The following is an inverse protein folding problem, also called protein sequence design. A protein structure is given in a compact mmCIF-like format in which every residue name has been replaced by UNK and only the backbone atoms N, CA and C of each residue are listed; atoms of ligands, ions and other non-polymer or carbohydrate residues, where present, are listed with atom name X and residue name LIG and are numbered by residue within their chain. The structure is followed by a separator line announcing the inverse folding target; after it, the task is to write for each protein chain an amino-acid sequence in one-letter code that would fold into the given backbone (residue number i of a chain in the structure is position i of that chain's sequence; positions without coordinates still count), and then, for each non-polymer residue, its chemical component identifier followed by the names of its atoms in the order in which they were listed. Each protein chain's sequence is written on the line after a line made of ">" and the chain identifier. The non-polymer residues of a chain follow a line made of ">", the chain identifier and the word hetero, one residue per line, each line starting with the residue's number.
data_IF_464337475047
#
_entry.id   IF_464337475047
#
_cell.length_a   1.000
_cell.length_b   1.000
_cell.length_c   1.000
_cell.angle_alpha   90.00
_cell.angle_beta   90.00
_cell.angle_gamma   90.00
#
_symmetry.space_group_name_H-M   'P 1'
#
loop_
_entity.id
_entity.type
_entity.pdbx_description
1 polymer ?
#
# COMPACT_ATOMS: atom_id res chain seq x y z
N UNK A 1 20.06 -14.10 15.75
CA UNK A 1 19.87 -15.38 17.10
C UNK A 1 18.85 -15.91 16.77
N UNK A 2 18.49 -16.55 16.37
CA UNK A 2 17.48 -18.34 15.86
C UNK A 2 17.59 -19.19 16.64
N UNK A 3 16.37 -19.74 17.84
CA UNK A 3 15.51 -20.30 18.73
C UNK A 3 14.22 -20.04 18.87
N UNK A 4 13.14 -20.72 19.01
CA UNK A 4 13.12 -21.93 18.87
C UNK A 4 11.78 -22.67 18.37
N UNK A 5 11.35 -23.51 17.48
CA UNK A 5 11.02 -25.19 17.70
C UNK A 5 9.18 -24.92 18.23
N UNK A 6 7.77 -25.74 18.07
CA UNK A 6 8.03 -27.25 17.69
C UNK A 6 7.25 -27.84 17.14
N UNK A 7 7.28 -29.31 16.17
CA UNK A 7 6.11 -29.86 15.36
C UNK A 7 5.46 -30.41 16.77
N UNK A 8 4.08 -31.18 16.39
CA UNK A 8 3.71 -32.31 16.76
C UNK A 8 2.66 -33.13 15.48
N UNK A 9 3.84 -34.60 15.48
CA UNK A 9 2.99 -35.16 14.43
C UNK A 9 2.46 -36.57 15.39
N UNK A 10 0.84 -36.53 15.46
CA UNK A 10 0.08 -38.00 15.99
C UNK A 10 -0.12 -38.78 14.75
N UNK A 11 0.24 -39.85 14.85
CA UNK A 11 -0.05 -41.15 13.68
C UNK A 11 -1.25 -41.45 14.13
N UNK A 12 -2.23 -41.60 13.27
CA UNK A 12 -3.09 -42.67 12.76
C UNK A 12 -3.59 -43.16 11.12
N UNK A 13 -3.24 -43.95 10.55
CA UNK A 13 -4.01 -44.63 9.58
C UNK A 13 -4.67 -45.01 8.59
N UNK A 14 -4.74 -44.90 6.93
CA UNK A 14 -5.71 -44.82 6.40
C UNK A 14 -7.20 -45.05 6.71
N UNK A 15 -8.09 -44.36 6.10
CA UNK A 15 -9.15 -44.75 5.22
C UNK A 15 -9.58 -43.78 3.94
N UNK A 16 -9.57 -44.41 3.13
CA UNK A 16 -10.26 -44.28 1.70
C UNK A 16 -10.81 -43.19 1.97
N UNK A 17 -11.14 -42.07 1.32
CA UNK A 17 -12.37 -41.29 0.94
C UNK A 17 -11.58 -40.41 -0.29
N UNK A 18 -12.03 -41.37 -1.28
CA UNK A 18 -12.17 -40.39 -2.61
C UNK A 18 -13.29 -39.65 -2.63
N UNK A 19 -12.90 -38.60 -2.37
CA UNK A 19 -13.79 -37.14 -2.31
C UNK A 19 -12.93 -36.58 -3.49
N UNK A 20 -13.33 -36.20 -4.81
CA UNK A 20 -12.33 -35.30 -5.31
C UNK A 20 -12.96 -34.00 -4.60
N UNK A 21 -12.02 -33.66 -3.72
CA UNK A 21 -11.59 -31.69 -2.70
C UNK A 21 -10.54 -31.98 -3.74
N UNK A 22 -10.84 -31.42 -5.23
CA UNK A 22 -10.38 -30.42 -6.18
C UNK A 22 -10.21 -28.65 -5.00
N UNK A 23 -8.84 -28.74 -4.40
CA UNK A 23 -8.60 -27.87 -3.45
C UNK A 23 -9.51 -26.40 -3.34
N UNK A 24 -10.34 -26.75 -2.36
CA UNK A 24 -11.70 -25.34 -2.58
C UNK A 24 -10.46 -24.56 -0.69
N UNK A 25 -9.23 -24.34 -1.86
CA UNK A 25 -8.89 -23.38 -0.36
C UNK A 25 -9.91 -22.32 -0.89
N UNK A 26 -10.86 -22.18 0.44
CA UNK A 26 -11.88 -21.02 0.18
C UNK A 26 -10.69 -19.68 0.51
N UNK A 27 -10.08 -19.30 -0.57
CA UNK A 27 -9.78 -18.09 -1.03
C UNK A 27 -10.60 -16.49 -0.41
N UNK A 28 -10.71 -16.40 0.96
CA UNK A 28 -11.45 -15.34 1.50
C UNK A 28 -10.98 -14.41 0.07
N UNK A 29 -11.73 -14.32 -0.82
CA UNK A 29 -12.02 -13.03 -1.72
C UNK A 29 -12.34 -11.88 -1.13
N UNK A 30 -11.59 -10.92 -0.86
CA UNK A 30 -12.25 -9.45 -0.73
C UNK A 30 -12.51 -8.46 -1.84
N UNK A 31 -13.91 -8.13 -2.10
CA UNK A 31 -13.96 -7.24 -3.14
C UNK A 31 -14.34 -6.01 -2.75
N UNK A 32 -13.53 -4.79 -2.67
CA UNK A 32 -14.08 -3.49 -3.08
C UNK A 32 -14.51 -2.40 -4.02
N UNK A 33 -15.70 -1.99 -3.45
CA UNK A 33 -16.58 -1.53 -4.75
C UNK A 33 -17.11 -0.33 -3.86
N UNK A 34 -17.38 0.85 -4.46
CA UNK A 34 -17.51 2.31 -4.54
C UNK A 34 -18.81 2.68 -5.00
N UNK A 35 -19.35 3.83 -4.75
CA UNK A 35 -20.08 4.35 -5.24
C UNK A 35 -20.15 5.05 -6.51
N UNK A 36 -20.92 4.82 -7.71
CA UNK A 36 -20.74 5.64 -8.63
C UNK A 36 -20.84 6.95 -8.87
N UNK A 37 -21.28 7.82 -7.73
CA UNK A 37 -21.09 9.33 -7.34
C UNK A 37 -19.90 9.53 -6.41
N UNK A 38 -19.36 9.07 -5.83
CA UNK A 38 -17.88 9.27 -4.94
C UNK A 38 -16.93 9.94 -5.66
N UNK A 39 -16.64 11.06 -5.10
CA UNK A 39 -15.76 12.02 -5.21
C UNK A 39 -14.64 11.41 -5.43
N UNK A 40 -14.09 10.85 -4.61
CA UNK A 40 -12.18 10.02 -4.22
C UNK A 40 -13.24 8.48 -3.69
N UNK A 41 -11.95 8.09 -3.76
CA UNK A 41 -11.52 6.76 -3.17
C UNK A 41 -12.21 5.93 -4.55
N UNK A 42 -12.82 5.67 -5.20
CA UNK A 42 -13.22 5.68 -6.28
C UNK A 42 -12.36 5.06 -7.66
N UNK A 43 -12.69 3.74 -8.26
CA UNK A 43 -11.89 3.59 -9.21
C UNK A 43 -13.22 2.74 -10.39
N UNK A 44 -12.86 2.88 -11.69
CA UNK A 44 -13.56 2.65 -12.39
C UNK A 44 -13.86 1.12 -12.44
N UNK A 45 -12.84 0.01 -11.95
CA UNK A 45 -13.10 -1.26 -11.82
C UNK A 45 -13.08 -1.44 -10.58
N UNK A 46 -13.82 -2.36 -9.81
CA UNK A 46 -13.81 -3.06 -8.45
C UNK A 46 -12.35 -3.87 -8.22
N UNK A 47 -12.16 -3.38 -6.89
CA UNK A 47 -11.09 -4.48 -6.74
C UNK A 47 -11.11 -5.74 -5.96
N UNK A 48 -10.94 -6.92 -6.71
CA UNK A 48 -10.87 -8.26 -5.83
C UNK A 48 -9.50 -8.42 -5.65
N UNK A 49 -9.55 -8.72 -3.96
CA UNK A 49 -7.92 -8.92 -3.60
C UNK A 49 -7.89 -10.36 -3.00
N UNK A 50 -7.28 -11.24 -3.31
CA UNK A 50 -7.29 -13.27 -2.85
C UNK A 50 -5.93 -13.19 -2.15
N UNK A 51 -4.84 -12.44 -2.01
CA UNK A 51 -3.95 -12.98 -1.57
C UNK A 51 -3.46 -11.87 -0.04
N UNK A 52 -3.41 -13.02 1.00
CA UNK A 52 -2.87 -11.83 2.10
C UNK A 52 -1.14 -11.79 2.26
N UNK A 53 -0.75 -12.57 1.93
CA UNK A 53 1.04 -13.14 1.54
C UNK A 53 1.70 -12.92 0.20
N UNK A 54 2.28 -11.84 0.08
CA UNK A 54 3.23 -12.06 -1.49
C UNK A 54 2.83 -11.67 -2.69
N UNK A 55 1.61 -10.64 -2.25
CA UNK A 55 0.63 -9.93 -3.69
C UNK A 55 0.05 -10.41 -4.29
N UNK A 56 -0.43 -9.92 -5.20
CA UNK A 56 -0.88 -10.31 -6.88
C UNK A 56 -0.98 -9.14 -7.87
N UNK A 57 -0.86 -9.43 -8.70
CA UNK A 57 -1.01 -8.32 -10.15
C UNK A 57 -2.45 -7.62 -9.54
N UNK A 58 -2.81 -6.13 -9.40
CA UNK A 58 -3.61 -5.24 -9.70
C UNK A 58 -3.79 -5.18 -10.95
N UNK A 59 -5.29 -5.25 -11.63
CA UNK A 59 -6.01 -5.03 -12.62
C UNK A 59 -5.86 -3.91 -12.81
N UNK A 60 -5.99 -3.17 -14.57
CA UNK A 60 -5.79 -1.50 -14.81
C UNK A 60 -7.35 -1.26 -14.26
N UNK A 61 -6.86 -0.11 -13.55
CA UNK A 61 -7.91 0.77 -13.36
C UNK A 61 -8.61 0.47 -11.49
N UNK A 62 -8.20 -0.46 -11.04
CA UNK A 62 -8.27 -0.82 -9.87
C UNK A 62 -8.00 -0.14 -8.67
N UNK A 63 -6.69 0.62 -9.02
CA UNK A 63 -6.20 1.96 -7.92
C UNK A 63 -5.75 3.14 -8.68
N UNK A 64 -7.08 3.93 -9.05
CA UNK A 64 -6.69 4.15 -10.27
C UNK A 64 -5.64 5.89 -9.43
N UNK A 65 -5.58 5.90 -7.87
CA UNK A 65 -5.07 6.73 -7.49
C UNK A 65 -3.36 6.28 -7.32
N UNK A 66 -3.24 5.53 -7.53
CA UNK A 66 -1.91 4.88 -6.93
C UNK A 66 -1.12 5.50 -8.45
N UNK A 67 0.24 5.78 -7.64
CA UNK A 67 1.26 6.52 -8.69
C UNK A 67 2.65 6.39 -8.69
N UNK A 68 3.53 5.95 -9.73
CA UNK A 68 4.41 5.15 -9.54
C UNK A 68 5.63 6.98 -9.78
N UNK A 69 6.32 7.10 -8.44
CA UNK A 69 7.48 8.02 -8.64
C UNK A 69 8.38 8.03 -8.68
N UNK A 70 9.83 8.53 -9.59
CA UNK A 70 10.77 8.06 -10.38
C UNK A 70 11.67 9.03 -10.05
N UNK A 71 12.96 8.70 -10.04
CA UNK A 71 14.22 9.54 -10.14
C UNK A 71 14.73 8.61 -11.04
N UNK A 72 15.15 9.35 -11.99
CA UNK A 72 16.07 8.91 -13.26
C UNK A 72 15.74 7.55 -13.70
N UNK A 73 17.06 6.79 -13.50
CA UNK A 73 16.79 5.19 -14.18
C UNK A 73 16.44 4.42 -13.06
N UNK A 74 16.93 4.63 -11.59
CA UNK A 74 16.93 3.97 -10.37
C UNK A 74 15.73 3.72 -8.92
N UNK A 75 16.41 4.90 -8.76
CA UNK A 75 15.05 5.30 -7.48
C UNK A 75 13.47 4.67 -7.65
N UNK A 76 12.72 4.32 -6.93
CA UNK A 76 11.15 3.92 -7.37
C UNK A 76 10.71 4.11 -5.83
N UNK A 77 9.67 4.75 -5.99
CA UNK A 77 8.60 5.04 -4.47
C UNK A 77 7.29 5.40 -5.53
N UNK A 78 6.34 4.86 -4.74
CA UNK A 78 4.80 4.93 -4.80
C UNK A 78 4.37 6.31 -3.93
N UNK A 79 3.13 6.85 -4.46
CA UNK A 79 2.29 8.00 -4.27
C UNK A 79 0.87 7.73 -4.41
N UNK A 80 0.25 8.35 -3.88
CA UNK A 80 -1.19 8.48 -4.38
C UNK A 80 -2.01 9.83 -4.42
N UNK A 81 -2.70 9.59 -5.67
CA UNK A 81 -3.48 10.88 -6.09
C UNK A 81 -4.63 11.69 -4.96
N UNK A 82 -4.99 12.97 -4.26
CA UNK A 82 -5.12 13.87 -3.46
C UNK A 82 -6.07 14.31 -4.42
N UNK A 83 -5.55 14.94 -5.43
CA UNK A 83 -6.43 15.62 -6.21
C UNK A 83 -5.75 15.93 -7.50
N UNK A 84 -6.61 16.52 -8.44
CA UNK A 84 -6.20 17.05 -9.78
C UNK A 84 -4.49 17.25 -9.66
N UNK A 85 -4.28 18.55 -8.93
CA UNK A 85 -2.68 18.66 -8.53
C UNK A 85 -1.87 18.82 -7.91
N UNK A 86 -1.97 17.43 -7.13
CA UNK A 86 -1.44 16.82 -5.65
C UNK A 86 -1.10 15.29 -5.74
N UNK A 87 -0.11 15.16 -5.55
CA UNK A 87 0.10 13.83 -5.16
C UNK A 87 0.99 13.50 -3.35
N UNK A 88 -0.07 12.88 -2.49
CA UNK A 88 0.93 12.42 -0.91
C UNK A 88 1.67 11.67 -1.26
N UNK A 89 2.96 11.29 -0.89
CA UNK A 89 3.89 10.12 -0.47
C UNK A 89 4.58 10.51 0.59
N UNK A 90 5.88 9.31 0.90
CA UNK A 90 6.81 9.31 1.98
C UNK A 90 7.75 10.82 2.17
N UNK A 91 8.30 11.29 2.72
CA UNK A 91 9.08 11.83 2.83
C UNK A 91 10.24 11.54 2.13
N UNK A 92 10.47 10.68 3.13
CA UNK A 92 11.92 10.19 2.52
C UNK A 92 12.25 9.48 1.29
N UNK A 93 11.27 9.62 0.17
CA UNK A 93 11.21 8.99 -1.01
C UNK A 93 11.95 10.57 -1.60
N UNK A 94 11.30 11.34 -1.11
CA UNK A 94 11.52 13.07 -1.83
C UNK A 94 12.50 13.96 -1.64
N UNK A 95 12.66 14.01 -0.37
CA UNK A 95 13.93 15.12 0.73
C UNK A 95 14.82 15.19 -0.21
N UNK A 96 15.82 14.25 -1.02
CA UNK A 96 16.87 14.66 -1.45
C UNK A 96 17.35 15.24 -2.84
N UNK A 97 15.90 15.52 -3.69
CA UNK A 97 15.81 15.77 -4.77
C UNK A 97 15.52 17.41 -5.09
N UNK A 98 15.85 18.11 -6.72
CA UNK A 98 14.89 18.95 -6.78
C UNK A 98 13.13 18.54 -7.57
N UNK A 99 12.52 18.87 -7.50
CA UNK A 99 10.34 18.65 -7.76
C UNK A 99 10.79 18.36 -9.26
N UNK A 100 11.60 18.73 -9.92
CA UNK A 100 11.66 18.77 -11.43
C UNK A 100 12.12 17.24 -11.91
N UNK A 101 13.14 16.74 -11.11
CA UNK A 101 14.25 15.69 -11.34
C UNK A 101 13.09 14.10 -11.02
N UNK A 102 11.61 14.55 -9.93
CA UNK A 102 10.97 13.15 -10.14
C UNK A 102 9.75 13.34 -11.55
N UNK A 103 9.45 12.10 -11.97
CA UNK A 103 8.78 11.56 -13.39
C UNK A 103 7.72 11.04 -12.42
N UNK A 104 6.19 11.19 -12.38
CA UNK A 104 4.96 10.99 -11.76
C UNK A 104 4.17 10.44 -13.22
N UNK A 105 3.87 9.00 -12.56
CA UNK A 105 3.59 7.90 -13.94
C UNK A 105 2.07 8.06 -13.19
N UNK A 106 0.80 8.11 -13.58
CA UNK A 106 -0.60 8.35 -13.94
C UNK A 106 -1.02 7.58 -14.33
N UNK A 107 -2.35 6.44 -14.10
CA UNK A 107 -3.40 5.99 -15.12
C UNK A 107 -2.53 4.37 -15.42
N UNK A 108 -2.02 3.65 -14.53
CA UNK A 108 -1.11 2.20 -15.15
C UNK A 108 -0.84 1.49 -14.38
N UNK A 109 -1.04 0.53 -14.03
CA UNK A 109 -0.26 -0.68 -13.75
C UNK A 109 1.63 -0.65 -13.91
N UNK A 110 2.17 -0.27 -15.04
CA UNK A 110 2.94 -0.02 -15.38
C UNK A 110 4.13 0.97 -14.54
N UNK A 111 4.95 0.55 -14.11
CA UNK A 111 6.08 1.24 -13.01
C UNK A 111 6.95 2.43 -13.88
N UNK A 112 6.56 1.95 -15.01
CA UNK A 112 7.49 2.64 -15.74
C UNK A 112 7.15 3.65 -17.16
N UNK A 113 5.70 3.77 -17.40
CA UNK A 113 5.00 4.03 -17.99
C UNK A 113 3.28 4.93 -17.41
N UNK A 114 2.66 5.68 -17.59
CA UNK A 114 0.84 6.22 -17.15
C UNK A 114 0.51 6.55 -18.63
N UNK A 115 -0.84 6.86 -18.57
CA UNK A 115 -1.72 7.56 -19.45
C UNK A 115 -1.15 9.13 -19.39
N UNK A 116 -1.25 9.01 -18.05
CA UNK A 116 -0.48 10.63 -18.04
C UNK A 116 0.66 10.55 -17.03
N UNK A 117 2.00 11.61 -17.64
CA UNK A 117 2.95 12.12 -17.22
C UNK A 117 3.28 13.55 -16.34
N UNK A 118 3.78 14.16 -15.35
CA UNK A 118 4.20 14.38 -14.51
C UNK A 118 5.42 14.78 -13.88
N UNK A 119 5.81 15.99 -14.06
CA UNK A 119 6.94 16.39 -12.52
C UNK A 119 6.36 16.96 -11.61
N UNK A 120 7.48 17.18 -10.54
CA UNK A 120 6.43 18.03 -9.53
C UNK A 120 7.09 19.61 -9.83
N UNK A 121 5.98 20.41 -9.52
CA UNK A 121 6.73 21.77 -9.13
C UNK A 121 7.17 22.29 -7.95
N UNK A 122 6.65 21.78 -6.77
CA UNK A 122 6.87 21.99 -5.16
C UNK A 122 6.88 20.73 -4.59
N UNK A 123 7.74 20.33 -4.15
CA UNK A 123 7.71 19.54 -2.31
C UNK A 123 7.35 20.40 -1.27
N UNK A 124 6.56 19.73 -0.72
CA UNK A 124 6.09 19.66 0.96
C UNK A 124 6.39 18.56 1.75
N UNK A 125 7.41 18.46 2.60
CA UNK A 125 7.90 17.87 3.59
C UNK A 125 7.32 18.36 4.93
N UNK A 126 6.89 16.88 5.68
CA UNK A 126 6.39 17.61 6.65
C UNK A 126 6.99 17.97 7.94
N UNK A 127 7.31 19.00 8.44
CA UNK A 127 8.29 20.08 9.00
C UNK A 127 8.70 19.17 10.48
N UNK A 128 7.78 18.80 11.13
CA UNK A 128 8.18 17.12 12.11
C UNK A 128 8.89 16.20 11.56
N UNK A 129 9.02 15.94 10.24
CA UNK A 129 10.01 14.45 9.88
C UNK A 129 11.66 14.23 10.30
N UNK A 130 11.46 12.64 10.93
CA UNK A 130 13.00 12.63 11.29
C UNK A 130 13.73 11.47 10.31
N UNK A 131 14.37 11.60 9.64
CA UNK A 131 14.97 10.95 8.82
C UNK A 131 15.79 9.24 9.26
N UNK A 132 16.13 9.66 11.13
CA UNK A 132 16.45 8.79 11.74
C UNK A 132 15.47 8.06 12.42
N UNK A 133 14.51 8.32 12.68
CA UNK A 133 13.14 7.39 13.05
C UNK A 133 12.01 7.26 12.51
N UNK A 134 12.19 7.50 11.34
CA UNK A 134 11.06 7.46 10.28
C UNK A 134 9.49 8.36 10.85
N UNK A 135 9.13 9.03 11.84
CA UNK A 135 8.62 9.91 12.45
C UNK A 135 7.96 11.05 11.43
N UNK A 136 6.67 10.79 11.30
CA UNK A 136 6.05 12.12 10.26
C UNK A 136 6.61 11.83 8.81
N UNK A 137 6.98 10.48 8.94
CA UNK A 137 7.24 10.15 6.71
C UNK A 137 5.94 10.35 6.03
N UNK A 138 5.68 11.63 5.75
CA UNK A 138 4.57 12.19 4.70
C UNK A 138 5.22 13.54 4.32
N UNK A 139 4.32 13.46 3.01
CA UNK A 139 4.65 14.73 2.23
C UNK A 139 4.29 14.81 0.60
N UNK A 140 3.93 16.16 0.52
CA UNK A 140 2.97 16.45 -0.61
C UNK A 140 3.93 17.18 -1.65
N UNK A 141 3.57 16.52 -2.67
CA UNK A 141 3.65 16.37 -3.88
C UNK A 141 2.67 17.83 -5.12
N UNK A 142 3.33 18.98 -5.10
CA UNK A 142 2.54 19.67 -6.36
C UNK A 142 2.79 19.26 -7.34
N UNK A 143 1.83 18.87 -8.52
CA UNK A 143 2.41 18.29 -9.90
C UNK A 143 2.71 19.90 -11.02
N UNK A 144 3.70 19.84 -11.86
CA UNK A 144 3.92 20.76 -12.28
C UNK A 144 3.13 21.33 -13.68
N UNK A 145 1.40 20.13 -13.77
CA UNK A 145 0.21 20.86 -14.56
C UNK A 145 -0.67 19.73 -13.87
N UNK A 146 -1.84 20.05 -13.50
CA UNK A 146 -3.09 18.86 -13.40
C UNK A 146 -3.39 18.05 -14.20
N UNK A 147 -3.45 17.07 -13.67
CA UNK A 147 -4.23 15.50 -13.71
C UNK A 147 -5.77 16.07 -14.55
N UNK A 148 -6.22 15.18 -15.72
CA UNK A 148 -6.71 14.80 -16.73
C UNK A 148 -7.82 13.70 -15.68
N UNK A 149 -8.96 14.19 -14.66
CA UNK A 149 -9.80 13.64 -14.01
C UNK A 149 -10.80 12.53 -14.46
N UNK A 150 -10.40 13.36 -16.40
CA UNK A 150 -12.13 12.19 -17.12
C UNK A 150 -11.45 11.31 -17.67
N UNK A 151 -10.11 11.00 -17.26
CA UNK A 151 -9.33 9.67 -17.68
C UNK A 151 -9.65 8.32 -16.94
N UNK A 152 -10.33 7.23 -16.99
CA UNK A 152 -10.88 6.58 -16.43
C UNK A 152 -9.83 5.84 -15.50
N UNK A 153 -8.64 5.84 -15.77
CA UNK A 153 -7.50 5.21 -15.31
C UNK A 153 -7.03 6.20 -13.90
N UNK A 154 -7.51 7.54 -13.85
CA UNK A 154 -7.02 8.49 -13.22
C UNK A 154 -7.66 8.46 -11.84
N UNK A 155 -7.64 8.78 -10.68
CA UNK A 155 -8.79 9.24 -9.62
C UNK A 155 -7.92 9.69 -8.81
N UNK A 156 -8.75 10.23 -7.44
CA UNK A 156 -8.25 10.12 -5.88
C UNK A 156 -8.56 9.72 -4.91
N UNK A 157 -7.50 9.16 -4.21
CA UNK A 157 -8.10 8.14 -2.49
C UNK A 157 -8.68 9.21 -1.70
N UNK A 158 -9.78 9.29 -1.32
CA UNK A 158 -10.30 10.08 -0.12
C UNK A 158 -8.81 10.38 0.74
N UNK A 159 -8.79 11.43 1.71
CA UNK A 159 -8.39 11.40 3.01
C UNK A 159 -9.42 11.36 4.59
N UNK A 160 -8.72 10.34 5.16
CA UNK A 160 -9.82 9.73 6.16
C UNK A 160 -10.00 10.91 6.87
N UNK A 161 -11.27 11.46 7.37
CA UNK A 161 -11.91 12.34 8.25
C UNK A 161 -11.89 11.60 9.99
N UNK A 162 -10.66 11.70 10.60
CA UNK A 162 -10.72 10.80 11.55
C UNK A 162 -10.54 11.46 12.54
N UNK A 163 -11.25 11.94 13.78
CA UNK A 163 -10.74 12.34 15.16
C UNK A 163 -9.64 12.32 16.02
N UNK A 164 -8.90 13.99 16.30
CA UNK A 164 -7.94 13.69 17.05
C UNK A 164 -7.92 12.57 17.86
N UNK A 165 -9.55 12.53 18.78
CA UNK A 165 -9.70 11.83 19.92
C UNK A 165 -9.39 10.45 19.27
N UNK A 166 -10.06 9.76 18.35
CA UNK A 166 -9.92 8.84 18.38
C UNK A 166 -8.11 7.71 17.62
N UNK A 167 -7.97 8.86 16.72
CA UNK A 167 -6.41 9.11 16.41
C UNK A 167 -5.12 8.51 17.47
N UNK A 168 -5.54 9.88 18.94
CA UNK A 168 -4.43 9.77 19.93
C UNK A 168 -4.57 8.32 20.66
N UNK A 169 -6.12 8.07 20.72
CA UNK A 169 -6.14 6.44 21.27
C UNK A 169 -5.38 5.24 20.65
N UNK A 170 -5.18 5.64 19.19
CA UNK A 170 -5.03 4.39 18.52
C UNK A 170 -5.85 3.42 18.41
N UNK A 171 -6.79 3.85 17.90
CA UNK A 171 -8.19 3.53 17.70
C UNK A 171 -8.36 3.18 15.94
N UNK A 172 -8.14 3.86 15.43
CA UNK A 172 -7.64 3.93 13.82
C UNK A 172 -7.08 3.63 13.21
N UNK A 173 -7.20 3.19 12.13
CA UNK A 173 -7.96 1.89 11.92
C UNK A 173 -8.69 0.70 13.38
N UNK A 174 -9.12 0.07 13.97
CA UNK A 174 -9.36 -0.67 14.67
C UNK A 174 -8.12 -2.12 14.25
N UNK A 175 -7.80 -2.46 15.50
CA UNK A 175 -7.56 -3.75 15.24
C UNK A 175 -7.45 -4.58 14.68
N UNK A 176 -7.53 -5.78 14.05
CA UNK A 176 -7.65 -6.69 12.78
C UNK A 176 -8.59 -6.62 11.77
N UNK A 177 -8.04 -4.71 11.44
CA UNK A 177 -8.94 -4.44 10.14
C UNK A 177 -8.20 -5.02 8.99
N UNK A 178 -8.90 -5.75 7.81
CA UNK A 178 -7.99 -5.98 6.60
C UNK A 178 -8.14 -4.16 5.97
N UNK A 179 -6.40 -4.21 5.88
CA UNK A 179 -6.35 -2.82 4.69
C UNK A 179 -5.46 -3.65 3.21
N UNK A 180 -5.34 -2.62 2.24
CA UNK A 180 -4.90 -3.37 1.26
C UNK A 180 -3.64 -2.49 1.08
N UNK A 181 -2.30 -2.49 0.87
CA UNK A 181 -1.09 -2.15 0.33
C UNK A 181 -1.13 -2.28 -1.01
N UNK A 182 -0.49 -1.44 -1.63
CA UNK A 182 -1.03 -1.26 -3.24
C UNK A 182 0.59 -0.71 -3.48
N UNK A 183 1.47 -1.52 -4.70
CA UNK A 183 2.66 -0.59 -4.92
C UNK A 183 3.91 -2.03 -6.09
N UNK A 184 5.25 -1.13 -5.91
CA UNK A 184 5.64 -1.90 -7.07
C UNK A 184 7.09 -2.52 -5.53
N UNK A 185 6.50 -2.60 -4.48
CA UNK A 185 7.67 -2.29 -3.72
C UNK A 185 8.39 -4.40 -3.79
N UNK A 186 9.11 -4.63 -3.75
CA UNK A 186 9.54 -6.05 -4.36
C UNK A 186 8.84 -7.24 -2.61
N UNK A 187 8.07 -8.06 -3.66
CA UNK A 187 7.04 -9.18 -3.26
C UNK A 187 8.08 -10.42 -2.29
N UNK A 188 9.74 -10.56 -1.97
CA UNK A 188 10.37 -11.38 -1.77
C UNK A 188 11.38 -10.61 -0.89
N UNK A 189 11.57 -10.87 0.19
CA UNK A 189 13.02 -10.17 0.53
C UNK A 189 14.59 -10.59 -0.64
N UNK A 190 15.19 -9.60 -0.59
CA UNK A 190 16.17 -9.41 -1.98
C UNK A 190 15.75 -9.72 -3.31
N UNK A 191 14.22 -9.89 -3.61
CA UNK A 191 13.68 -9.80 -4.73
C UNK A 191 13.86 -9.15 -5.61
N UNK A 192 13.10 -9.14 -6.94
CA UNK A 192 12.79 -7.84 -7.45
C UNK A 192 11.86 -6.91 -7.83
N UNK A 193 12.19 -6.01 -7.92
CA UNK A 193 10.83 -4.95 -8.22
C UNK A 193 10.08 -5.66 -8.86
N UNK A 194 8.59 -5.92 -8.91
CA UNK A 194 7.55 -6.32 -10.14
C UNK A 194 7.63 -5.00 -10.90
N UNK A 195 7.19 -5.21 -12.39
CA UNK A 195 6.51 -4.05 -13.09
C UNK A 195 5.25 -4.22 -13.37
N UNK A 196 4.27 -4.87 -13.32
CA UNK A 196 2.98 -4.49 -12.52
C UNK A 196 2.72 -4.06 -11.52
N UNK A 197 1.94 -3.09 -11.41
CA UNK A 197 1.46 -2.96 -9.86
C UNK A 197 0.85 -4.14 -9.31
N UNK A 198 1.11 -4.58 -7.57
CA UNK A 198 0.52 -5.46 -6.94
C UNK A 198 -0.18 -4.97 -5.82
N UNK A 199 -0.99 -5.67 -5.38
CA UNK A 199 -2.30 -5.56 -4.20
C UNK A 199 -1.77 -7.14 -3.19
N UNK A 200 -2.03 -6.56 -2.44
CA UNK A 200 -2.18 -7.59 -1.04
C UNK A 200 -2.75 -6.61 0.66
N UNK A 201 -3.88 -7.67 0.41
CA UNK A 201 -4.51 -7.84 2.33
C UNK A 201 -3.22 -7.94 3.22
N UNK A 202 -3.43 -6.70 4.19
CA UNK A 202 -2.89 -7.03 5.45
C UNK A 202 -3.61 -6.69 6.52
N UNK A 203 -3.33 -7.38 7.60
CA UNK A 203 -3.72 -6.75 8.97
C UNK A 203 -3.62 -5.85 9.39
N UNK A 204 -4.41 -5.00 9.88
CA UNK A 204 -3.54 -3.81 11.53
C UNK A 204 -3.47 -4.91 12.53
N UNK A 205 -2.45 -4.53 12.78
CA UNK A 205 -2.12 -4.86 14.15
C UNK A 205 -1.73 -4.42 15.59
N UNK A 206 -2.31 -4.61 16.39
CA UNK A 206 -2.40 -3.49 18.01
C UNK A 206 -0.73 -3.78 18.32
N UNK A 207 -0.39 -2.89 18.57
CA UNK A 207 0.70 -2.01 19.05
C UNK A 207 1.32 -2.77 20.27
N UNK A 208 1.85 -4.33 19.92
CA UNK A 208 2.69 -4.59 21.03
C UNK A 208 4.45 -4.78 20.94
N UNK A 209 4.88 -5.45 21.79
CA UNK A 209 6.22 -5.22 21.80
C UNK A 209 6.93 -5.98 21.40
N UNK A 210 6.64 -7.09 20.85
CA UNK A 210 6.62 -8.26 20.29
C UNK A 210 6.90 -8.54 18.60
N UNK A 211 5.72 -7.17 18.22
CA UNK A 211 5.35 -7.30 16.88
C UNK A 211 5.84 -5.99 15.91
N UNK A 212 6.11 -5.12 16.56
CA UNK A 212 5.52 -3.61 16.07
C UNK A 212 6.19 -2.51 17.01
N UNK A 213 7.13 -2.72 17.85
CA UNK A 213 7.47 -1.96 19.12
C UNK A 213 8.94 -1.87 18.72
N UNK A 214 9.30 -2.84 18.18
CA UNK A 214 11.30 -2.74 17.45
C UNK A 214 11.47 -1.90 15.98
N UNK A 215 9.93 -1.44 15.18
CA UNK A 215 9.92 -0.74 14.28
C UNK A 215 9.77 0.72 14.08
N UNK A 216 8.79 0.65 15.26
CA UNK A 216 7.85 1.95 15.39
C UNK A 216 8.60 3.03 16.48
N UNK A 217 8.85 4.03 16.10
CA UNK A 217 9.20 5.22 16.69
C UNK A 217 8.11 6.09 17.62
N UNK A 218 6.96 6.01 16.97
CA UNK A 218 5.61 6.48 17.89
C UNK A 218 4.50 6.41 16.70
N UNK A 219 3.43 5.51 17.88
CA UNK A 219 2.65 4.88 17.70
C UNK A 219 1.61 5.64 17.46
N UNK A 220 1.73 7.13 18.31
CA UNK A 220 0.52 8.24 17.75
C UNK A 220 0.30 8.17 16.17
N UNK A 221 1.02 8.46 15.20
CA UNK A 221 1.56 8.43 14.01
C UNK A 221 2.14 7.64 12.91
N UNK A 222 2.06 6.26 13.37
CA UNK A 222 2.40 5.32 12.64
C UNK A 222 1.56 4.16 12.92
N UNK A 223 1.02 3.32 11.77
CA UNK A 223 0.33 2.38 11.99
C UNK A 223 1.15 0.94 11.40
N UNK A 224 0.61 0.15 12.38
CA UNK A 224 1.54 -1.06 11.73
C UNK A 224 0.25 -2.19 11.26
N UNK A 225 1.06 -3.29 10.06
CA UNK A 225 -0.33 -4.19 9.80
C UNK A 225 1.10 -5.14 9.11
N UNK A 226 -0.03 -6.43 9.23
CA UNK A 226 1.10 -7.58 8.60
C UNK A 226 0.03 -9.04 8.63
N UNK A 227 0.12 -10.26 8.13
CA UNK A 227 -0.37 -11.24 8.55
C UNK A 227 0.25 -12.12 9.68
N UNK A 228 -1.04 -12.62 10.46
CA UNK A 228 -0.60 -12.93 12.12
C UNK A 228 0.23 -14.79 11.30
N UNK A 229 1.17 -14.65 11.66
CA UNK A 229 2.42 -15.40 11.95
C UNK A 229 4.13 -14.45 10.73
N UNK A 230 3.32 -13.59 10.21
CA UNK A 230 4.47 -12.73 9.29
C UNK A 230 4.00 -13.15 8.00
N UNK A 231 4.10 -12.28 6.79
CA UNK A 231 4.53 -12.25 5.32
C UNK A 231 6.14 -12.85 5.03
N UNK A 232 6.85 -13.60 4.97
CA UNK A 232 7.75 -14.41 4.28
C UNK A 232 7.62 -14.08 3.03
#
# INVERSE_FOLDING_TARGET
>A
MSVSQIISIGRIQLFFILILLSNIRSSHQTVYSCSSNALCGCSTNSATVTRIVGGENAAPATWSWAVSLRIGTGSLCGGSIISNSWVITAAHCIISQTPSQYTIYAGSTSRWAGTQTRTASNIFVHPGYSSTTYVNDIALLKLSSPLSMDDPYVSSICIPSVSQAILSAGEWPPVGTNVVAVGWGTLSEGGSLPTTLQQVTVQTVAYQASTCAPTMANWTVQLCAGASGGGK
#
